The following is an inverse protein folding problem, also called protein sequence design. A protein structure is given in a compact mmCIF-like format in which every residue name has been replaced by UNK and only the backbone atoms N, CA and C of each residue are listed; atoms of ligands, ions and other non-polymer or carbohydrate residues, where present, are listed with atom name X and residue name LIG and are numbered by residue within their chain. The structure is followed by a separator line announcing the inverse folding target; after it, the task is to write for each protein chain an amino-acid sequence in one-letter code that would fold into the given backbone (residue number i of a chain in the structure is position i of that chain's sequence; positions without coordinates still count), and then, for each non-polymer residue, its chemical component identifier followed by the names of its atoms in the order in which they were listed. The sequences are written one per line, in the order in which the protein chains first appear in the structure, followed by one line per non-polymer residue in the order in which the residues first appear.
data_IF_009498310311
#
_entry.id   IF_009498310311
#
_cell.length_a   1.000
_cell.length_b   1.000
_cell.length_c   1.000
_cell.angle_alpha   90.00
_cell.angle_beta   90.00
_cell.angle_gamma   90.00
#
_symmetry.space_group_name_H-M   'P 1'
#
loop_
_entity.id
_entity.type
_entity.pdbx_description
1 polymer ?
#
# COMPACT_ATOMS: atom_id res chain seq x y z
N UNK A 1 -14.49 -1.45 -12.98
CA UNK A 1 -13.80 -0.97 -13.66
C UNK A 1 -12.87 -0.07 -13.27
N UNK A 2 -11.99 -0.71 -12.48
CA UNK A 2 -10.60 -0.15 -11.83
C UNK A 2 -9.74 -0.32 -13.00
N UNK A 3 -9.45 -0.82 -13.41
CA UNK A 3 -8.22 -1.92 -14.20
C UNK A 3 -7.99 -0.65 -15.34
N UNK A 4 -9.12 -0.62 -15.97
CA UNK A 4 -8.60 0.95 -17.42
C UNK A 4 -8.23 1.97 -16.41
N UNK A 5 -8.96 2.49 -15.67
CA UNK A 5 -8.50 3.75 -15.18
C UNK A 5 -7.09 4.13 -14.66
N UNK A 6 -6.92 2.47 -14.43
CA UNK A 6 -5.24 2.42 -13.74
C UNK A 6 -4.43 2.58 -14.39
N UNK A 7 -4.36 1.79 -15.83
CA UNK A 7 -3.65 1.67 -16.98
C UNK A 7 -3.74 3.48 -17.74
N UNK A 8 -4.75 3.92 -18.02
CA UNK A 8 -4.71 5.19 -18.40
C UNK A 8 -4.02 6.00 -17.67
N UNK A 9 -4.63 6.51 -16.39
CA UNK A 9 -3.56 7.10 -15.15
C UNK A 9 -2.11 6.67 -15.25
N UNK A 10 -1.70 5.75 -15.68
CA UNK A 10 -0.59 5.43 -15.96
C UNK A 10 0.45 5.86 -16.91
N UNK A 11 -0.18 6.17 -18.13
CA UNK A 11 0.46 6.55 -19.67
C UNK A 11 0.24 7.83 -20.15
N UNK A 12 -0.77 8.63 -19.27
CA UNK A 12 -1.39 9.94 -19.40
C UNK A 12 -1.99 10.25 -18.25
N UNK A 13 -1.03 10.49 -16.82
CA UNK A 13 -1.01 10.99 -15.59
C UNK A 13 -2.01 12.15 -16.03
N UNK A 14 -1.45 13.31 -16.47
CA UNK A 14 -1.44 14.52 -16.45
C UNK A 14 -3.48 14.71 -17.51
N UNK A 15 -3.52 14.19 -18.51
CA UNK A 15 -4.20 13.63 -19.15
C UNK A 15 -5.66 13.29 -18.36
N UNK A 16 -5.55 12.61 -17.59
CA UNK A 16 -6.36 11.58 -16.48
C UNK A 16 -6.80 12.86 -15.33
N UNK A 17 -5.67 13.51 -15.20
CA UNK A 17 -6.31 14.52 -13.65
C UNK A 17 -7.14 15.75 -14.43
N UNK A 18 -6.76 16.34 -15.73
CA UNK A 18 -7.32 17.41 -16.72
C UNK A 18 -8.45 16.98 -16.54
N UNK A 19 -9.56 16.28 -15.47
CA UNK A 19 -10.97 15.85 -16.06
C UNK A 19 -11.84 16.47 -14.30
N UNK A 20 -12.97 17.31 -14.46
CA UNK A 20 -12.94 17.74 -13.34
C UNK A 20 -13.74 17.01 -12.00
N UNK A 21 -13.90 15.36 -12.30
CA UNK A 21 -14.00 14.67 -11.52
C UNK A 21 -12.73 14.34 -10.48
N UNK A 22 -11.78 14.06 -11.29
CA UNK A 22 -10.49 13.67 -10.95
C UNK A 22 -9.70 14.87 -10.52
N UNK A 23 -9.90 16.14 -10.59
CA UNK A 23 -9.46 17.21 -9.58
C UNK A 23 -10.41 17.32 -8.68
N UNK A 24 -11.65 17.29 -8.24
CA UNK A 24 -12.22 17.55 -6.88
C UNK A 24 -11.57 15.77 -5.97
N UNK A 25 -11.99 14.71 -6.69
CA UNK A 25 -10.72 13.99 -5.87
C UNK A 25 -9.40 14.01 -5.36
N UNK A 26 -8.63 14.77 -5.87
CA UNK A 26 -7.46 15.23 -5.89
C UNK A 26 -7.23 16.49 -4.39
N UNK A 27 -8.31 17.44 -4.70
CA UNK A 27 -8.56 18.10 -3.31
C UNK A 27 -8.97 17.40 -2.23
N UNK A 28 -10.10 16.34 -2.83
CA UNK A 28 -10.49 15.59 -0.99
C UNK A 28 -8.86 14.91 -0.49
N UNK A 29 -7.94 13.99 -1.26
CA UNK A 29 -7.09 13.44 -1.16
C UNK A 29 -6.27 14.46 -0.27
N UNK A 30 -6.03 15.88 -1.15
CA UNK A 30 -5.36 16.87 -0.13
C UNK A 30 -5.32 17.44 1.23
N UNK A 31 -7.06 17.35 1.90
CA UNK A 31 -7.91 17.33 2.80
C UNK A 31 -7.55 16.64 3.37
N UNK A 32 -7.46 14.89 2.85
CA UNK A 32 -7.12 13.79 3.86
C UNK A 32 -5.77 13.91 4.63
N UNK A 33 -4.98 14.24 3.46
CA UNK A 33 -3.57 14.25 3.95
C UNK A 33 -3.22 15.41 4.86
N UNK A 34 -3.90 16.35 4.98
CA UNK A 34 -4.21 17.38 6.17
C UNK A 34 -4.71 17.21 7.04
N UNK A 35 -5.34 16.07 7.33
CA UNK A 35 -6.19 15.77 8.56
C UNK A 35 -5.51 14.89 9.16
N UNK A 36 -3.82 14.43 8.84
CA UNK A 36 -2.70 13.44 9.41
C UNK A 36 -3.10 11.95 9.39
N UNK A 37 -4.29 11.90 8.80
CA UNK A 37 -5.13 10.32 9.27
C UNK A 37 -3.62 9.38 8.63
N UNK A 38 -3.16 9.92 7.02
CA UNK A 38 -1.77 8.77 6.96
C UNK A 38 -0.38 9.18 7.05
N UNK A 39 -0.17 9.94 8.28
CA UNK A 39 1.27 9.59 8.32
C UNK A 39 2.16 9.20 9.49
N UNK A 40 1.43 8.20 9.64
CA UNK A 40 1.86 6.71 9.86
C UNK A 40 2.96 5.83 9.13
N UNK A 41 3.11 6.37 7.69
CA UNK A 41 3.56 5.51 6.59
C UNK A 41 5.14 6.40 7.01
N UNK A 42 5.00 7.73 7.18
CA UNK A 42 6.03 8.58 6.79
C UNK A 42 6.77 7.92 8.27
N UNK A 43 6.57 7.29 8.88
CA UNK A 43 7.36 6.37 9.81
C UNK A 43 7.98 5.28 9.50
N UNK A 44 7.07 4.30 8.73
CA UNK A 44 7.87 3.21 8.06
C UNK A 44 8.90 4.33 7.32
N UNK A 45 8.92 5.13 6.53
CA UNK A 45 9.58 5.61 5.30
C UNK A 45 11.30 5.71 5.89
N UNK A 46 11.03 6.64 7.70
CA UNK A 46 12.17 6.96 7.65
C UNK A 46 12.77 5.85 8.41
N UNK A 47 12.19 4.65 8.71
CA UNK A 47 12.74 3.75 9.31
C UNK A 47 13.29 2.75 7.68
N UNK A 48 12.74 2.49 6.95
CA UNK A 48 13.56 1.67 6.12
C UNK A 48 14.31 3.07 5.13
N UNK A 49 14.39 3.89 5.56
CA UNK A 49 15.80 4.65 5.00
C UNK A 49 16.98 4.66 5.80
N UNK A 50 16.77 4.80 7.19
CA UNK A 50 17.54 4.60 8.22
C UNK A 50 18.18 3.04 7.89
N UNK A 51 17.58 1.86 7.73
CA UNK A 51 18.05 0.52 7.45
C UNK A 51 18.36 0.40 6.03
N UNK A 52 18.09 1.43 5.14
CA UNK A 52 18.63 1.10 3.90
C UNK A 52 20.02 2.09 3.79
N UNK A 53 20.35 2.83 4.78
CA UNK A 53 22.09 3.83 4.63
C UNK A 53 22.16 4.49 3.94
N UNK A 54 21.07 4.81 2.99
CA UNK A 54 20.87 5.99 1.65
C UNK A 54 20.52 7.27 2.69
N UNK A 55 21.05 8.61 2.30
CA UNK A 55 20.65 9.74 2.84
C UNK A 55 18.95 9.87 2.46
N UNK A 56 18.24 10.57 3.29
CA UNK A 56 17.26 10.76 2.50
C UNK A 56 17.14 12.27 1.63
N UNK A 57 17.46 12.16 0.72
CA UNK A 57 17.11 13.71 -0.41
C UNK A 57 15.81 14.16 -0.74
N UNK A 58 15.23 14.68 1.09
CA UNK A 58 14.39 15.66 0.77
C UNK A 58 14.64 16.78 0.46
N UNK A 59 13.94 17.47 -0.95
CA UNK A 59 13.80 18.51 -1.51
C UNK A 59 12.81 18.93 -0.80
N UNK A 60 12.51 19.43 0.86
CA UNK A 60 11.75 20.09 1.44
C UNK A 60 12.68 21.21 2.03
N UNK A 61 12.25 22.19 2.12
CA UNK A 61 12.94 22.73 3.31
C UNK A 61 13.37 22.44 4.73
N UNK A 62 14.22 22.75 5.57
CA UNK A 62 14.25 22.53 6.65
C UNK A 62 13.37 22.58 7.85
N UNK A 63 11.84 21.94 8.48
CA UNK A 63 11.37 21.86 9.02
C UNK A 63 11.25 23.14 10.18
N UNK A 64 10.25 23.79 10.43
CA UNK A 64 10.24 24.62 11.63
C UNK A 64 9.85 23.89 12.84
N UNK A 65 10.50 24.05 13.96
CA UNK A 65 10.30 23.61 15.29
C UNK A 65 8.42 23.19 15.64
N UNK A 66 7.57 24.26 15.49
CA UNK A 66 6.63 24.25 15.64
C UNK A 66 5.74 23.44 14.48
N UNK A 67 6.30 23.49 13.15
CA UNK A 67 6.29 22.08 12.01
C UNK A 67 6.32 20.98 12.63
N UNK A 68 7.43 20.74 12.90
CA UNK A 68 8.04 19.51 13.29
C UNK A 68 7.15 18.56 14.60
N UNK A 69 6.66 19.84 15.54
CA UNK A 69 5.98 19.10 16.40
C UNK A 69 4.68 19.00 16.04
N UNK A 70 4.04 19.90 15.39
CA UNK A 70 2.52 19.25 14.82
C UNK A 70 2.74 17.96 13.88
N UNK A 71 3.60 17.67 13.04
CA UNK A 71 3.86 16.85 12.40
C UNK A 71 3.78 15.12 13.39
N UNK A 72 4.71 15.43 14.30
CA UNK A 72 4.59 14.22 15.41
C UNK A 72 3.58 14.14 15.81
N UNK A 73 2.74 14.66 16.85
CA UNK A 73 1.18 15.06 17.08
C UNK A 73 0.45 14.05 15.96
N UNK A 74 0.49 14.72 14.99
CA UNK A 74 -0.50 13.70 13.52
C UNK A 74 -0.02 12.10 13.58
N UNK A 75 1.35 12.16 13.80
CA UNK A 75 1.90 10.81 13.53
C UNK A 75 1.39 9.81 14.56
N UNK A 76 1.38 10.64 15.76
CA UNK A 76 1.45 9.88 17.00
C UNK A 76 -0.73 9.25 16.83
N UNK A 77 -1.07 10.32 16.74
CA UNK A 77 -2.76 10.39 16.69
C UNK A 77 -2.90 9.21 15.54
N UNK A 78 -2.54 9.04 14.30
CA UNK A 78 -2.53 7.98 13.02
C UNK A 78 -2.27 6.90 13.44
N UNK A 79 -1.14 6.77 14.90
CA UNK A 79 -0.77 5.61 14.94
C UNK A 79 -1.38 4.81 15.85
N UNK A 80 -1.91 5.54 16.92
CA UNK A 80 -2.51 5.43 18.01
C UNK A 80 -4.09 4.93 17.54
N UNK A 81 -5.31 5.54 16.21
CA UNK A 81 -5.98 4.97 15.45
C UNK A 81 -5.57 3.79 15.01
N UNK A 82 -4.62 3.55 14.48
CA UNK A 82 -4.35 2.13 13.71
C UNK A 82 -4.26 1.08 14.78
N UNK A 83 -3.08 1.64 15.68
CA UNK A 83 -3.28 0.57 17.41
C UNK A 83 -4.63 0.08 17.20
N UNK A 84 -5.21 0.93 18.03
CA UNK A 84 -7.27 1.54 18.44
C UNK A 84 -7.83 0.05 17.41
N UNK A 85 -7.87 0.58 15.96
CA UNK A 85 -8.40 -0.58 15.27
C UNK A 85 -8.03 -1.88 14.97
N UNK A 86 -6.77 -2.09 14.82
CA UNK A 86 -6.58 -3.18 15.57
C UNK A 86 -6.25 -4.22 16.39
N UNK A 87 -6.62 -3.76 17.66
CA UNK A 87 -7.07 -4.20 18.97
C UNK A 87 -8.54 -4.26 18.91
N UNK A 88 -9.34 -3.66 18.17
CA UNK A 88 -10.75 -3.77 18.21
C UNK A 88 -10.83 -5.14 16.95
N UNK A 89 -10.12 -4.96 16.60
CA UNK A 89 -10.32 -6.22 15.47
C UNK A 89 -9.82 -7.46 16.01
N UNK A 90 -8.89 -7.74 17.04
CA UNK A 90 -8.64 -8.77 17.57
C UNK A 90 -9.61 -9.39 18.57
N UNK A 91 -9.77 -8.52 19.30
CA UNK A 91 -10.88 -8.57 20.48
C UNK A 91 -12.36 -8.84 19.53
N UNK A 92 -12.77 -8.19 18.86
CA UNK A 92 -13.94 -8.82 17.67
C UNK A 92 -13.92 -10.46 17.11
N UNK A 93 -12.37 -11.00 16.57
CA UNK A 93 -12.27 -12.15 16.27
C UNK A 93 -12.34 -13.06 17.91
N UNK A 94 -12.14 -12.49 18.54
CA UNK A 94 -11.85 -13.37 19.99
C UNK A 94 -13.42 -13.66 20.54
N UNK A 95 -14.04 -12.76 20.61
CA UNK A 95 -15.59 -12.36 20.79
C UNK A 95 -16.65 -13.43 19.97
N UNK A 96 -15.95 -14.17 18.66
CA UNK A 96 -16.44 -15.00 17.63
C UNK A 96 -18.14 -14.10 17.18
N UNK A 97 -17.86 -12.92 17.10
CA UNK A 97 -18.54 -11.84 15.99
C UNK A 97 -18.18 -11.48 14.43
N UNK A 98 -17.24 -12.58 14.32
CA UNK A 98 -16.80 -12.72 13.00
C UNK A 98 -17.63 -13.64 12.34
N UNK A 99 -17.63 -13.23 10.62
CA UNK A 99 -18.43 -13.77 9.75
C UNK A 99 -17.59 -15.55 9.32
N UNK A 100 -16.39 -15.43 9.79
CA UNK A 100 -15.87 -16.49 9.88
C UNK A 100 -16.60 -18.48 10.10
N UNK A 101 -16.29 -19.16 9.44
CA UNK A 101 -17.16 -20.68 9.83
C UNK A 101 -17.30 -21.41 10.99
N UNK A 102 -18.39 -21.16 11.31
CA UNK A 102 -18.62 -21.41 12.49
C UNK A 102 -17.85 -22.84 13.41
N UNK A 103 -16.90 -23.56 12.36
CA UNK A 103 -16.55 -24.76 13.17
C UNK A 103 -15.09 -24.41 13.30
N UNK A 104 -14.18 -23.18 13.33
CA UNK A 104 -13.02 -23.03 13.70
C UNK A 104 -12.59 -22.99 14.79
N UNK A 105 -11.54 -22.91 15.40
CA UNK A 105 -11.26 -22.40 17.02
C UNK A 105 -10.73 -21.35 17.16
N UNK A 106 -10.98 -20.32 18.35
CA UNK A 106 -10.67 -19.12 17.78
C UNK A 106 -9.40 -18.58 17.80
N UNK A 107 -8.45 -19.30 18.14
CA UNK A 107 -7.09 -19.40 17.62
C UNK A 107 -6.36 -19.74 16.16
N UNK A 108 -7.14 -20.29 16.00
CA UNK A 108 -6.84 -20.86 14.34
C UNK A 108 -7.63 -19.64 13.40
N UNK A 109 -8.69 -19.01 14.08
CA UNK A 109 -9.07 -17.55 12.94
C UNK A 109 -8.16 -16.38 13.27
N UNK A 110 -7.79 -16.17 14.32
CA UNK A 110 -6.34 -14.81 14.34
C UNK A 110 -5.24 -15.34 13.79
N UNK A 111 -4.75 -16.84 13.71
CA UNK A 111 -3.78 -17.04 12.65
C UNK A 111 -4.09 -16.87 11.57
N UNK A 112 -5.00 -17.34 11.24
CA UNK A 112 -5.77 -17.11 9.34
C UNK A 112 -5.67 -15.78 9.19
N UNK A 113 -6.54 -14.63 10.35
CA UNK A 113 -6.40 -13.33 9.96
C UNK A 113 -5.01 -12.54 9.62
N UNK A 114 -4.14 -13.16 10.50
CA UNK A 114 -2.67 -12.62 10.89
C UNK A 114 -1.88 -12.92 9.06
N UNK A 115 -1.83 -13.73 8.71
CA UNK A 115 -1.92 -14.49 7.49
C UNK A 115 -1.86 -14.12 6.21
N UNK A 116 -3.64 -13.92 6.25
CA UNK A 116 -4.16 -13.11 5.29
C UNK A 116 -3.85 -11.62 5.07
N UNK A 117 -3.70 -10.88 6.12
CA UNK A 117 -3.56 -9.48 6.47
C UNK A 117 -2.14 -9.10 5.84
N UNK A 118 -1.04 -10.09 6.24
CA UNK A 118 0.33 -9.75 6.03
C UNK A 118 0.87 -10.29 4.19
N UNK A 119 -0.46 -11.24 3.83
CA UNK A 119 -0.59 -11.72 2.34
C UNK A 119 -0.90 -10.59 1.10
N UNK A 120 -2.07 -9.82 1.65
CA UNK A 120 -2.57 -8.18 1.33
C UNK A 120 -1.73 -7.31 1.41
N UNK A 121 -1.31 -6.93 2.29
CA UNK A 121 -0.26 -5.83 2.29
C UNK A 121 0.76 -6.62 1.63
N UNK A 122 1.91 -7.39 1.39
CA UNK A 122 2.37 -8.07 0.36
C UNK A 122 2.55 -7.54 -1.16
N UNK A 123 1.05 -8.49 -1.20
CA UNK A 123 0.06 -7.69 -2.39
C UNK A 123 0.14 -6.90 -2.79
N UNK A 124 -0.51 -5.78 -2.03
CA UNK A 124 -0.81 -4.19 -2.25
C UNK A 124 0.76 -3.68 -2.41
N UNK A 125 1.72 -4.11 -1.86
CA UNK A 125 3.18 -3.37 -1.53
C UNK A 125 4.22 -3.57 -3.03
N UNK A 126 3.52 -4.62 -3.51
CA UNK A 126 4.25 -5.10 -5.00
C UNK A 126 3.46 -4.65 -5.76
N UNK A 127 2.10 -3.94 -6.07
CA UNK A 127 1.58 -3.52 -6.81
C UNK A 127 2.13 -2.16 -7.39
N UNK A 128 2.58 -1.79 -6.49
CA UNK A 128 3.44 -0.15 -6.24
C UNK A 128 4.93 -0.17 -6.87
N UNK A 129 5.37 -1.39 -6.50
CA UNK A 129 6.86 -2.19 -6.92
C UNK A 129 7.23 -2.31 -8.20
N UNK A 130 5.91 -3.45 -8.62
CA UNK A 130 5.82 -3.57 -10.43
C UNK A 130 5.68 -2.35 -11.03
N UNK A 131 4.72 -1.35 -10.87
CA UNK A 131 4.32 -0.06 -11.39
C UNK A 131 5.64 0.73 -11.72
N UNK A 132 6.35 0.67 -10.89
CA UNK A 132 8.03 1.54 -10.99
C UNK A 132 8.40 0.76 -11.57
N UNK A 133 8.47 -0.85 -11.54
CA UNK A 133 9.70 -1.51 -12.54
C UNK A 133 9.04 -1.28 -14.24
N UNK A 134 8.41 -0.94 -14.51
CA UNK A 134 8.13 -0.72 -15.62
C UNK A 134 8.46 0.55 -16.45
N UNK A 135 8.74 1.32 -16.01
CA UNK A 135 9.42 2.86 -15.55
C UNK A 135 10.72 2.24 -15.61
N UNK A 136 11.67 1.44 -15.54
CA UNK A 136 12.97 1.41 -15.28
C UNK A 136 13.19 0.75 -16.23
N UNK A 137 14.48 1.47 -17.13
CA UNK A 137 15.51 0.99 -18.11
C UNK A 137 15.60 -0.71 -17.85
N UNK A 138 16.48 -1.30 -19.14
CA UNK A 138 16.73 -2.87 -18.71
C UNK A 138 18.29 -2.72 -17.81
N UNK A 139 18.76 -1.63 -18.19
CA UNK A 139 20.59 -1.58 -17.86
C UNK A 139 20.07 -0.80 -16.11
N UNK A 140 19.04 -0.46 -15.91
CA UNK A 140 19.28 -0.16 -14.26
C UNK A 140 18.34 -1.01 -13.19
N UNK A 141 17.90 -2.28 -14.48
CA UNK A 141 17.46 -2.82 -13.45
C UNK A 141 18.62 -3.98 -12.20
N UNK A 142 18.69 -3.93 -10.93
CA UNK A 142 19.58 -4.50 -9.99
C UNK A 142 19.96 -5.49 -10.42
N UNK A 143 20.95 -5.76 -9.68
CA UNK A 143 22.30 -7.20 -9.89
C UNK A 143 21.89 -8.33 -9.74
N UNK A 144 20.75 -8.44 -8.80
CA UNK A 144 20.20 -9.64 -7.53
C UNK A 144 19.62 -10.80 -8.75
N UNK A 145 19.56 -11.80 -8.41
CA UNK A 145 19.26 -12.55 -9.37
C UNK A 145 18.01 -12.66 -9.59
N UNK A 146 17.36 -12.33 -8.08
CA UNK A 146 15.38 -12.34 -8.15
C UNK A 146 15.42 -11.07 -8.81
N UNK A 147 16.12 -10.21 -8.52
CA UNK A 147 15.25 -8.87 -9.26
C UNK A 147 15.53 -9.07 -10.82
N UNK A 148 16.35 -9.94 -11.49
CA UNK A 148 16.07 -10.32 -12.82
C UNK A 148 15.32 -11.20 -13.19
N UNK A 149 15.20 -11.91 -12.17
CA UNK A 149 14.28 -13.08 -12.98
C UNK A 149 12.44 -12.90 -12.37
N UNK A 150 12.63 -11.69 -11.59
CA UNK A 150 10.96 -11.17 -11.60
C UNK A 150 10.57 -9.99 -12.77
N UNK A 151 11.71 -9.37 -13.39
CA UNK A 151 11.70 -8.23 -14.01
C UNK A 151 11.46 -9.74 -15.34
N UNK A 152 12.50 -10.39 -15.55
CA UNK A 152 11.96 -10.97 -17.10
C UNK A 152 10.62 -11.46 -17.42
N UNK A 153 10.20 -12.60 -15.69
CA UNK A 153 8.96 -12.65 -15.64
C UNK A 153 7.77 -12.27 -16.01
N UNK A 154 7.67 -10.50 -15.67
CA UNK A 154 6.93 -9.52 -15.70
C UNK A 154 6.81 -9.64 -17.38
N UNK A 155 7.64 -9.39 -17.83
CA UNK A 155 7.86 -8.60 -19.79
C UNK A 155 8.17 -10.06 -20.63
N UNK A 156 8.16 -11.15 -19.76
CA UNK A 156 8.35 -12.17 -20.87
C UNK A 156 7.35 -12.47 -22.15
N UNK A 157 6.11 -12.44 -21.73
CA UNK A 157 5.13 -12.22 -22.75
C UNK A 157 4.61 -10.52 -23.05
N UNK A 158 5.29 -9.98 -22.79
CA UNK A 158 4.32 -8.55 -22.82
C UNK A 158 3.96 -8.02 -21.71
N UNK A 159 3.29 -6.72 -22.13
CA UNK A 159 2.69 -6.11 -21.00
C UNK A 159 1.27 -7.25 -20.11
N UNK A 160 0.96 -7.99 -20.78
CA UNK A 160 0.03 -9.57 -20.25
C UNK A 160 0.44 -9.51 -18.76
N UNK A 161 1.11 -9.93 -18.35
CA UNK A 161 1.65 -10.84 -17.34
C UNK A 161 1.62 -9.73 -15.79
N UNK A 162 1.81 -8.70 -16.22
CA UNK A 162 1.42 -7.51 -15.04
C UNK A 162 0.19 -7.29 -15.12
N UNK A 163 -0.27 -7.34 -16.28
CA UNK A 163 -2.13 -6.63 -16.23
C UNK A 163 -2.75 -8.01 -15.80
N UNK A 164 -2.27 -9.20 -15.79
CA UNK A 164 -2.55 -10.12 -15.14
C UNK A 164 -2.54 -10.51 -13.88
N UNK A 165 -1.49 -9.92 -12.93
CA UNK A 165 -1.23 -9.94 -11.81
C UNK A 165 -2.06 -8.65 -10.97
N UNK A 166 -2.10 -7.66 -11.47
CA UNK A 166 -3.58 -6.43 -11.18
C UNK A 166 -4.28 -7.40 -11.29
N UNK A 167 -5.04 -7.78 -11.94
CA UNK A 167 -6.37 -7.82 -11.73
C UNK A 167 -6.34 -9.49 -10.87
N UNK A 168 -5.47 -10.42 -10.83
CA UNK A 168 -5.71 -11.60 -9.75
C UNK A 168 -5.27 -10.91 -8.24
N UNK A 169 -4.54 -10.43 -7.82
CA UNK A 169 -4.54 -9.39 -6.28
C UNK A 169 -5.69 -9.47 -6.71
N UNK A 170 -6.78 -8.23 -7.23
CA UNK A 170 -7.92 -7.92 -6.85
C UNK A 170 -9.27 -8.65 -6.44
N UNK A 171 -8.93 -9.55 -7.16
CA UNK A 171 -9.41 -11.09 -6.52
C UNK A 171 -8.92 -11.57 -4.95
N UNK A 172 -8.08 -11.81 -4.70
CA UNK A 172 -7.41 -12.50 -3.70
C UNK A 172 -7.77 -11.15 -2.62
N UNK A 173 -7.56 -10.06 -2.86
CA UNK A 173 -8.52 -9.28 -1.32
C UNK A 173 -9.82 -9.10 -1.38
N UNK A 174 -10.48 -9.70 -2.26
CA UNK A 174 -11.99 -9.29 -1.82
C UNK A 174 -12.12 -10.65 -1.50
N UNK A 175 -11.70 -12.20 -1.88
CA UNK A 175 -11.85 -13.12 -1.50
C UNK A 175 -11.97 -13.14 -0.01
N UNK A 176 -10.27 -12.58 0.69
CA UNK A 176 -9.75 -12.54 1.85
C UNK A 176 -10.89 -11.63 3.04
N UNK A 177 -11.62 -10.71 1.92
CA UNK A 177 -12.91 -9.98 2.63
C UNK A 177 -13.85 -10.91 3.29
N UNK A 178 -13.98 -11.64 2.27
CA UNK A 178 -14.92 -12.77 2.15
C UNK A 178 -14.82 -14.05 3.50
N UNK A 179 -13.78 -14.12 3.27
CA UNK A 179 -13.59 -15.08 4.44
C UNK A 179 -13.41 -14.81 5.96
N UNK A 180 -12.83 -13.81 6.24
CA UNK A 180 -12.94 -13.24 7.60
C UNK A 180 -14.43 -12.74 7.82
#
# INVERSE_FOLDING_TARGET
GQLNSQINASKCMLDYCNNTFAFITMWFALGIEFSGLLHATYLIQMTVVKLSGKEMTTKEQPRTTAQSIFFWFRCLMSLAILCGCFAVTVVAILDKETTMWKGVSSTAALITFFVLICIVGMLEGMQIAFFFATKLEPADVGDSYFAKKTYELLFKEGENNLSGFMVGRQFFVVASMLCV
#
